data_IF_251904679092
#
_entry.id   IF_251904679092
#
_cell.length_a   1.000
_cell.length_b   1.000
_cell.length_c   1.000
_cell.angle_alpha   90.00
_cell.angle_beta   90.00
_cell.angle_gamma   90.00
#
_symmetry.space_group_name_H-M   'P 1'
#
loop_
_entity.id
_entity.type
_entity.pdbx_description
1 polymer ?
#
# COMPACT_ATOMS: atom_id res chain seq x y z
N UNK A 1 13.44 -15.36 -16.15
CA UNK A 1 12.88 -14.84 -15.19
C UNK A 1 13.13 -14.23 -14.88
N UNK A 2 12.95 -13.81 -14.20
CA UNK A 2 12.76 -13.13 -14.02
C UNK A 2 12.78 -12.86 -12.53
N UNK A 3 13.43 -12.69 -12.36
CA UNK A 3 13.30 -12.19 -10.00
C UNK A 3 12.33 -11.59 -10.42
N UNK A 4 11.18 -12.02 -9.31
CA UNK A 4 9.91 -11.09 -8.89
C UNK A 4 9.62 -9.96 -8.71
N UNK A 5 10.93 -9.17 -8.75
CA UNK A 5 10.53 -7.45 -8.62
C UNK A 5 10.11 -7.19 -10.35
N UNK A 6 11.02 -7.60 -10.82
CA UNK A 6 10.79 -7.41 -12.44
C UNK A 6 9.85 -7.85 -12.57
N UNK A 7 8.89 -8.73 -12.68
CA UNK A 7 8.17 -9.45 -13.11
C UNK A 7 6.64 -8.54 -12.75
N UNK A 8 6.62 -7.79 -12.21
CA UNK A 8 5.84 -6.89 -10.98
C UNK A 8 5.79 -5.51 -11.98
N UNK A 9 6.69 -5.52 -13.18
CA UNK A 9 7.00 -4.48 -13.49
C UNK A 9 6.54 -4.21 -14.99
N UNK A 10 5.87 -5.64 -15.39
CA UNK A 10 5.35 -6.48 -16.53
C UNK A 10 4.11 -5.81 -17.18
N UNK A 11 3.61 -6.21 -17.77
CA UNK A 11 2.12 -5.76 -18.49
C UNK A 11 1.24 -6.49 -17.31
N UNK A 12 0.00 -5.56 -16.95
CA UNK A 12 -0.50 -5.92 -16.08
C UNK A 12 -0.24 -5.50 -15.08
N UNK A 13 0.71 -4.69 -14.68
CA UNK A 13 1.14 -4.28 -13.13
C UNK A 13 0.49 -2.81 -13.28
N UNK A 14 0.24 -2.16 -12.06
CA UNK A 14 -0.39 -1.19 -11.79
C UNK A 14 0.48 -0.46 -10.73
N UNK A 15 0.50 0.66 -11.06
CA UNK A 15 1.66 1.27 -9.66
C UNK A 15 1.09 2.54 -9.27
N UNK A 16 0.98 3.28 -8.07
CA UNK A 16 0.22 4.39 -7.59
C UNK A 16 0.89 4.47 -6.21
N UNK A 17 0.62 5.82 -5.92
CA UNK A 17 1.94 7.29 -4.88
C UNK A 17 1.08 7.47 -3.92
N UNK A 18 1.30 7.63 -3.25
CA UNK A 18 0.48 8.50 -2.31
C UNK A 18 1.23 8.63 -1.04
N UNK A 19 1.33 10.29 -0.46
CA UNK A 19 1.88 10.89 0.74
C UNK A 19 1.20 10.25 1.66
N UNK A 20 1.66 9.91 2.96
CA UNK A 20 1.14 9.84 3.81
C UNK A 20 1.08 11.09 5.24
N UNK A 21 -0.35 11.10 5.56
CA UNK A 21 -0.47 12.59 5.57
C UNK A 21 -1.35 12.12 7.47
N UNK A 22 -1.52 10.75 7.61
CA UNK A 22 -2.00 10.71 8.84
C UNK A 22 -1.08 11.39 10.15
N UNK A 23 -1.32 11.73 11.09
CA UNK A 23 -0.34 12.61 11.89
C UNK A 23 0.13 11.49 12.22
N UNK A 24 -0.10 10.16 12.55
CA UNK A 24 0.58 9.30 13.76
C UNK A 24 1.22 8.47 12.37
N UNK A 25 0.95 8.65 11.19
CA UNK A 25 2.09 8.01 10.37
C UNK A 25 1.33 6.61 10.18
N UNK A 26 1.69 5.45 9.42
CA UNK A 26 0.88 4.14 9.52
C UNK A 26 1.43 3.31 10.65
N UNK A 27 1.13 3.68 11.65
CA UNK A 27 0.78 2.37 12.76
C UNK A 27 -0.14 1.41 12.77
N UNK A 28 -0.88 0.83 13.87
CA UNK A 28 -1.43 -0.41 13.80
C UNK A 28 -3.02 0.21 13.48
N UNK A 29 -3.72 1.16 13.47
CA UNK A 29 -4.97 0.84 13.22
C UNK A 29 -4.68 1.31 11.59
N UNK A 30 -4.46 2.30 11.02
CA UNK A 30 -4.06 2.49 9.52
C UNK A 30 -3.91 0.79 8.84
N UNK A 31 -2.77 0.63 9.53
CA UNK A 31 -2.12 -0.87 8.83
C UNK A 31 -3.36 -1.73 8.72
N UNK A 32 -3.92 -1.76 9.80
CA UNK A 32 -5.39 -2.82 9.77
C UNK A 32 -6.04 -2.69 8.83
N UNK A 33 -6.43 -1.36 8.67
CA UNK A 33 -7.17 -1.01 7.28
C UNK A 33 -6.76 -1.15 6.11
N UNK A 34 -5.57 -0.65 5.59
CA UNK A 34 -4.86 -1.18 4.40
C UNK A 34 -4.79 -2.68 4.13
N UNK A 35 -4.49 -3.17 5.28
CA UNK A 35 -4.44 -4.54 5.51
C UNK A 35 -5.86 -5.73 4.40
N UNK A 36 -6.89 -4.91 5.41
CA UNK A 36 -7.91 -5.78 5.20
C UNK A 36 -8.05 -5.21 3.74
N UNK A 37 -8.53 -4.22 3.50
CA UNK A 37 -8.68 -3.70 2.05
C UNK A 37 -7.89 -3.90 1.02
N UNK A 38 -6.51 -4.54 1.14
CA UNK A 38 -5.31 -5.23 0.73
C UNK A 38 -6.42 -6.86 -0.06
N UNK A 39 -6.66 -7.40 1.35
CA UNK A 39 -6.92 -8.55 1.05
C UNK A 39 -8.50 -8.83 0.39
N UNK A 40 -9.13 -7.54 0.15
CA UNK A 40 -10.53 -7.76 -0.70
C UNK A 40 -10.24 -8.11 -2.38
N UNK A 41 -9.21 -8.16 -2.54
CA UNK A 41 -8.38 -7.84 -4.08
C UNK A 41 -8.05 -8.84 -4.30
N UNK A 42 -8.24 -10.04 -5.21
CA UNK A 42 -7.36 -10.70 -6.39
C UNK A 42 -6.05 -10.47 -6.71
N UNK A 43 -5.96 -9.63 -6.92
CA UNK A 43 -4.56 -8.91 -7.33
C UNK A 43 -3.13 -9.09 -6.10
N UNK A 44 -2.28 -9.74 -6.66
CA UNK A 44 -1.09 -9.28 -5.94
C UNK A 44 -1.09 -7.39 -5.48
N UNK A 45 -0.38 -7.62 -4.72
CA UNK A 45 -0.57 -6.34 -4.20
C UNK A 45 0.64 -6.23 -3.21
N UNK A 46 1.59 -5.20 -3.14
CA UNK A 46 3.06 -5.13 -2.65
C UNK A 46 2.85 -3.15 -2.40
N UNK A 47 3.48 -2.89 -1.20
CA UNK A 47 3.80 -1.41 -1.25
C UNK A 47 5.38 -1.49 -0.58
N UNK A 48 5.77 0.46 -0.41
CA UNK A 48 7.08 0.33 0.09
C UNK A 48 6.85 1.88 0.34
N UNK A 49 7.88 2.09 1.14
CA UNK A 49 7.74 3.59 1.60
C UNK A 49 9.03 4.19 0.30
N UNK A 50 9.02 5.28 -0.02
CA UNK A 50 9.55 5.82 -1.66
C UNK A 50 11.01 5.60 -1.32
N UNK A 51 11.34 5.51 -0.47
CA UNK A 51 12.48 6.01 0.05
C UNK A 51 13.68 4.90 0.56
N UNK A 52 12.35 3.70 0.23
CA UNK A 52 13.32 2.28 0.93
C UNK A 52 13.03 1.52 -0.46
N UNK A 53 13.77 0.42 -0.30
CA UNK A 53 13.89 0.04 -1.79
C UNK A 53 13.15 -1.68 -1.25
N UNK A 54 13.05 -2.03 -0.21
CA UNK A 54 12.38 -2.89 0.25
C UNK A 54 10.67 -3.23 0.09
N UNK A 55 10.14 -3.99 -0.49
CA UNK A 55 8.64 -4.21 -0.82
C UNK A 55 8.08 -5.10 0.07
N UNK A 56 7.00 -5.08 0.85
CA UNK A 56 6.31 -6.23 1.53
C UNK A 56 5.16 -6.36 1.01
N UNK A 57 4.21 -6.98 1.49
CA UNK A 57 3.45 -7.69 1.07
C UNK A 57 1.96 -6.90 1.71
N UNK A 58 1.46 -6.68 0.52
CA UNK A 58 -0.52 -6.01 1.55
C UNK A 58 -0.84 -6.09 2.12
N UNK A 59 -0.57 -7.20 1.92
CA UNK A 59 -2.00 -8.09 2.45
C UNK A 59 -1.55 -8.62 3.93
N UNK A 60 -0.13 -8.42 4.41
CA UNK A 60 0.55 -9.26 5.76
C UNK A 60 0.36 -7.73 6.22
N UNK A 61 -0.20 -7.78 7.53
CA UNK A 61 -0.27 -6.75 8.92
C UNK A 61 1.13 -6.88 9.13
N UNK A 62 1.67 -7.95 9.62
CA UNK A 62 2.97 -8.05 9.92
C UNK A 62 3.82 -7.18 9.69
N UNK A 63 3.90 -7.27 8.11
CA UNK A 63 4.82 -7.38 7.58
C UNK A 63 5.06 -5.43 6.90
N UNK A 64 3.52 -4.68 6.90
CA UNK A 64 3.04 -3.05 6.66
C UNK A 64 3.69 -2.87 7.69
N UNK A 65 3.27 -3.35 9.13
CA UNK A 65 3.63 -2.73 10.14
C UNK A 65 4.98 -2.49 10.32
N UNK A 66 6.17 -3.57 9.87
CA UNK A 66 7.49 -3.38 9.92
C UNK A 66 8.29 -2.21 9.10
N UNK A 67 7.09 -1.68 7.88
CA UNK A 67 7.87 -0.52 7.56
C UNK A 67 8.16 0.75 8.16
N UNK A 68 7.03 1.04 9.36
CA UNK A 68 7.23 2.05 10.06
C UNK A 68 7.53 2.82 9.54
N UNK A 69 6.26 3.48 8.28
CA UNK A 69 6.46 4.37 7.71
C UNK A 69 5.44 5.36 8.73
N UNK A 70 6.18 6.68 8.31
CA UNK A 70 5.54 7.92 9.15
C UNK A 70 4.97 9.24 8.22
N UNK A 71 4.60 10.00 9.12
CA UNK A 71 3.64 11.29 8.25
C UNK A 71 5.05 12.08 7.10
N UNK A 72 4.35 12.27 5.99
CA UNK A 72 5.14 13.07 5.04
C UNK A 72 6.25 12.15 3.66
N UNK A 73 6.16 10.62 4.51
CA UNK A 73 6.64 10.04 3.81
C UNK A 73 5.69 9.37 2.67
N UNK A 74 6.21 8.67 1.40
CA UNK A 74 5.41 8.65 0.53
C UNK A 74 5.50 6.96 -0.08
N UNK A 75 4.13 6.45 0.07
CA UNK A 75 3.96 4.87 -0.09
C UNK A 75 3.86 4.66 -1.92
N UNK A 76 4.46 3.89 -2.29
CA UNK A 76 4.53 3.28 -3.56
C UNK A 76 3.42 2.33 -3.46
N UNK A 77 2.60 1.60 -4.10
CA UNK A 77 1.92 0.81 -4.16
C UNK A 77 1.82 0.16 -5.88
N UNK A 78 2.30 -1.43 -5.66
CA UNK A 78 1.99 -1.96 -6.77
C UNK A 78 1.33 -3.17 -7.35
N UNK A 79 0.76 -3.41 -7.79
CA UNK A 79 -0.72 -4.53 -7.67
C UNK A 79 -0.51 -5.05 -8.96
N UNK A 80 -0.56 -6.53 -9.18
CA UNK A 80 -0.91 -7.26 -10.34
C UNK A 80 -1.42 -8.25 -10.16
N UNK A 81 -2.52 -8.37 -11.40
CA UNK A 81 -4.08 -9.09 -11.55
C UNK A 81 -4.82 -8.56 -11.81
N UNK A 82 -6.32 -8.99 -12.33
CA UNK A 82 -7.19 -9.01 -12.83
C UNK A 82 -7.86 -7.11 -12.31
N UNK A 83 -7.52 -7.11 -11.12
CA UNK A 83 -8.70 -6.47 -10.45
C UNK A 83 -7.24 -5.13 -9.80
N UNK A 84 -5.52 -5.15 -10.26
CA UNK A 84 -5.28 -4.37 -9.94
C UNK A 84 -5.88 -2.74 -10.44
N UNK A 85 -6.07 -2.37 -11.23
CA UNK A 85 -6.18 -0.79 -10.84
C UNK A 85 -7.18 -0.45 -9.94
N UNK A 86 -7.93 -1.41 -9.70
CA UNK A 86 -8.97 -1.04 -8.90
C UNK A 86 -7.85 -0.71 -7.33
N UNK A 87 -7.60 -2.06 -7.10
CA UNK A 87 -6.74 -2.21 -5.64
C UNK A 87 -6.13 -0.95 -5.22
N UNK A 88 -5.27 -0.45 -6.54
CA UNK A 88 -4.33 0.52 -6.37
C UNK A 88 -5.34 1.96 -6.00
N UNK A 89 -6.33 2.22 -6.77
CA UNK A 89 -6.86 2.95 -7.13
C UNK A 89 -7.55 3.55 -5.45
N UNK A 90 -8.10 2.27 -4.65
CA UNK A 90 -8.98 2.00 -3.79
C UNK A 90 -7.68 2.31 -2.49
N UNK A 91 -6.79 1.88 -2.72
CA UNK A 91 -5.71 2.04 -1.55
C UNK A 91 -5.17 3.20 -1.41
N UNK A 92 -4.74 4.06 -2.31
CA UNK A 92 -4.10 5.11 -2.53
C UNK A 92 -5.24 5.93 -1.79
N UNK A 93 -6.38 5.65 -2.25
CA UNK A 93 -7.59 7.11 -1.58
C UNK A 93 -7.97 6.65 -0.61
N UNK A 94 -7.90 5.40 0.15
CA UNK A 94 -7.78 5.38 1.71
C UNK A 94 -6.86 6.00 2.29
N UNK A 95 -5.23 5.99 1.55
CA UNK A 95 -4.37 6.69 2.09
C UNK A 95 -4.25 8.31 2.01
N UNK A 96 -5.26 8.41 1.00
CA UNK A 96 -5.75 10.08 0.52
C UNK A 96 -6.70 10.43 2.30
N UNK A 97 -8.00 9.57 2.26
CA UNK A 97 -8.59 9.73 3.21
C UNK A 97 -8.52 9.89 4.72
N UNK A 98 -7.10 9.36 4.82
CA UNK A 98 -6.46 9.03 6.30
C UNK A 98 -7.13 7.95 6.68
N UNK A 99 -6.98 7.16 6.29
CA UNK A 99 -7.93 5.58 6.77
C UNK A 99 -8.99 6.34 7.19
N UNK A 100 -9.80 7.38 6.99
CA UNK A 100 -10.96 7.83 7.47
C UNK A 100 -11.06 7.81 8.67
N UNK A 101 -9.80 8.06 9.10
CA UNK A 101 -9.48 8.33 11.21
C UNK A 101 -9.70 9.74 11.14
N UNK A 102 -8.85 10.31 10.63
CA UNK A 102 -8.79 12.08 11.43
C UNK A 102 -10.29 12.84 11.78
N UNK A 103 -11.15 12.53 10.78
CA UNK A 103 -12.36 12.97 10.95
C UNK A 103 -13.01 13.36 11.82
N UNK A 104 -12.65 12.16 12.76
CA UNK A 104 -12.96 11.97 13.98
C UNK A 104 -12.55 12.85 15.09
N UNK A 105 -11.79 13.78 14.59
CA UNK A 105 -11.19 14.72 15.77
C UNK A 105 -11.84 15.95 15.89
#
# INVERSE_FOLDING_TARGET
MTPEPERMAGPGVVEGRVQVNHPIGLHARPSVKLTQLAKSFRAAVRLRAAEEEDWVDAKSIVRVMALKVKVGQTLVFEADGADAAQAVHDLVALVERNFDELAAE
#
